data_IF_591151020059
#
_entry.id   IF_591151020059
#
_cell.length_a   1.000
_cell.length_b   1.000
_cell.length_c   1.000
_cell.angle_alpha   90.00
_cell.angle_beta   90.00
_cell.angle_gamma   90.00
#
_symmetry.space_group_name_H-M   'P 1'
#
loop_
_entity.id
_entity.type
_entity.pdbx_description
1 polymer ?
#
# COMPACT_ATOMS: atom_id res chain seq x y z
N UNK A 1 17.76 11.65 -7.01
CA UNK A 1 17.02 11.77 -5.56
C UNK A 1 17.94 11.78 -4.48
N UNK A 2 17.72 11.73 -3.00
CA UNK A 2 18.32 11.75 -1.59
C UNK A 2 18.06 10.48 -1.63
N UNK A 3 18.30 9.44 -0.23
CA UNK A 3 17.38 8.91 0.62
C UNK A 3 16.62 9.41 1.46
N UNK A 4 17.09 10.57 2.46
CA UNK A 4 15.93 11.55 3.30
C UNK A 4 14.83 11.67 2.53
N UNK A 5 14.93 12.29 1.17
CA UNK A 5 14.01 13.17 0.43
C UNK A 5 12.98 12.36 0.00
N UNK A 6 13.75 10.76 -0.59
CA UNK A 6 12.45 9.73 -1.28
C UNK A 6 11.37 8.96 0.28
N UNK A 7 12.50 8.93 1.40
CA UNK A 7 11.81 8.44 2.46
C UNK A 7 10.48 9.12 2.66
N UNK A 8 10.74 10.84 2.76
CA UNK A 8 9.90 11.83 3.17
C UNK A 8 8.45 11.87 2.54
N UNK A 9 9.15 11.57 0.56
CA UNK A 9 7.83 11.86 -0.32
C UNK A 9 7.02 10.55 -0.23
N UNK A 10 7.95 9.19 -0.12
CA UNK A 10 7.43 7.81 0.30
C UNK A 10 6.10 7.81 1.21
N UNK A 11 6.77 8.36 2.56
CA UNK A 11 6.04 8.08 3.99
C UNK A 11 4.50 9.12 3.39
N UNK A 12 4.81 9.96 2.78
CA UNK A 12 3.28 10.83 2.93
C UNK A 12 2.59 10.31 1.64
N UNK A 13 2.89 9.60 0.69
CA UNK A 13 2.04 8.86 0.04
C UNK A 13 1.48 7.94 0.53
N UNK A 14 2.31 6.61 1.14
CA UNK A 14 1.37 5.82 2.22
C UNK A 14 0.28 6.39 3.07
N UNK A 15 0.71 7.58 3.74
CA UNK A 15 0.42 8.30 5.13
C UNK A 15 -1.37 8.63 4.47
N UNK A 16 -1.35 9.76 3.25
CA UNK A 16 -2.29 9.94 2.73
C UNK A 16 -3.27 8.71 2.17
N UNK A 17 -2.48 7.78 1.83
CA UNK A 17 -3.58 6.49 0.99
C UNK A 17 -4.30 5.83 2.40
N UNK A 18 -3.48 5.95 3.47
CA UNK A 18 -3.87 4.94 4.71
C UNK A 18 -5.28 6.46 5.58
N UNK A 19 -4.73 7.27 5.09
CA UNK A 19 -6.18 8.44 5.64
C UNK A 19 -7.47 8.37 5.26
N UNK A 20 -7.36 8.06 3.92
CA UNK A 20 -8.18 8.12 2.85
C UNK A 20 -8.71 6.43 2.56
N UNK A 21 -8.40 5.40 2.82
CA UNK A 21 -8.93 4.47 2.23
C UNK A 21 -8.85 3.27 3.33
N UNK A 22 -8.12 4.11 4.47
CA UNK A 22 -8.31 3.08 5.86
C UNK A 22 -9.34 3.97 7.05
N UNK A 23 -8.61 5.22 7.52
CA UNK A 23 -8.62 6.15 8.35
C UNK A 23 -10.59 6.50 8.11
N UNK A 24 -10.07 7.00 6.97
CA UNK A 24 -11.84 8.18 5.91
C UNK A 24 -12.84 6.78 6.15
N UNK A 25 -12.29 5.77 5.45
CA UNK A 25 -13.59 4.65 5.52
C UNK A 25 -13.98 3.93 6.02
N UNK A 26 -13.10 3.87 7.51
CA UNK A 26 -13.55 3.07 8.37
C UNK A 26 -14.46 4.07 9.33
N UNK A 27 -13.85 5.16 9.75
CA UNK A 27 -14.85 6.28 10.25
C UNK A 27 -16.33 6.83 10.36
N UNK A 28 -16.09 7.05 8.42
CA UNK A 28 -17.12 7.57 8.05
C UNK A 28 -18.38 6.79 7.46
N UNK A 29 -18.10 5.45 7.25
CA UNK A 29 -18.25 4.57 6.51
C UNK A 29 -18.98 3.13 7.29
N UNK A 30 -17.31 2.95 7.65
CA UNK A 30 -17.81 0.73 8.16
C UNK A 30 -18.41 1.14 10.00
N UNK A 31 -18.10 2.08 10.44
CA UNK A 31 -18.24 2.75 11.90
C UNK A 31 -20.11 2.33 11.83
N UNK A 32 -20.96 2.85 10.72
CA UNK A 32 -22.55 2.89 10.70
C UNK A 32 -22.55 1.29 10.04
N UNK A 33 -21.73 0.78 9.35
CA UNK A 33 -22.48 -0.35 8.62
C UNK A 33 -22.25 -1.55 9.03
N UNK A 34 -21.33 -1.93 9.72
CA UNK A 34 -20.29 -3.07 9.96
C UNK A 34 -21.57 -3.97 10.87
N UNK A 35 -21.38 -4.99 10.66
CA UNK A 35 -22.15 -6.17 11.39
C UNK A 35 -20.93 -6.99 11.94
N UNK A 36 -19.96 -6.96 13.28
CA UNK A 36 -18.77 -7.92 13.75
C UNK A 36 -19.61 -9.55 13.66
N UNK A 37 -18.71 -10.24 13.51
CA UNK A 37 -19.19 -11.63 14.41
C UNK A 37 -19.31 -11.43 15.82
N UNK A 38 -20.43 -12.55 15.88
CA UNK A 38 -20.73 -12.89 18.05
C UNK A 38 -19.52 -12.57 18.27
N UNK A 39 -19.46 -11.96 19.57
CA UNK A 39 -18.51 -11.12 20.39
C UNK A 39 -17.42 -10.35 20.03
N UNK A 40 -17.87 -9.43 19.31
CA UNK A 40 -16.60 -8.51 18.18
C UNK A 40 -17.04 -7.19 18.17
N UNK A 41 -17.06 -6.76 19.24
CA UNK A 41 -17.04 -4.76 19.29
C UNK A 41 -16.91 -4.35 18.11
N UNK A 42 -17.79 -3.14 18.07
CA UNK A 42 -17.36 -2.47 16.42
C UNK A 42 -16.33 -1.78 16.41
N UNK A 43 -15.78 -1.23 17.59
CA UNK A 43 -14.71 -0.77 17.85
C UNK A 43 -13.48 -1.37 17.82
N UNK A 44 -13.37 -2.55 18.27
CA UNK A 44 -12.62 -3.50 18.15
C UNK A 44 -12.33 -4.20 16.55
N UNK A 45 -13.12 -4.19 15.86
CA UNK A 45 -13.17 -4.64 14.42
C UNK A 45 -12.70 -3.38 13.98
N UNK A 46 -13.17 -2.43 13.97
CA UNK A 46 -12.51 -1.02 13.57
C UNK A 46 -11.04 -1.24 13.85
N UNK A 47 -10.25 -1.44 14.98
CA UNK A 47 -9.23 -1.17 15.22
C UNK A 47 -7.98 -2.23 14.36
N UNK A 48 -8.78 -3.44 14.21
CA UNK A 48 -8.18 -4.61 13.18
C UNK A 48 -8.43 -3.97 12.15
N UNK A 49 -9.23 -3.71 11.26
CA UNK A 49 -9.23 -2.71 10.31
C UNK A 49 -7.77 -1.65 10.26
N UNK A 50 -8.19 -0.82 11.34
CA UNK A 50 -6.82 0.28 11.18
C UNK A 50 -5.21 -0.49 11.26
N UNK A 51 -5.49 -1.54 12.30
CA UNK A 51 -4.13 -2.07 12.13
C UNK A 51 -3.87 -2.48 11.06
N UNK A 52 -4.38 -3.09 10.29
CA UNK A 52 -4.31 -3.96 9.02
C UNK A 52 -4.17 -3.37 7.82
N UNK A 53 -4.81 -2.24 7.84
CA UNK A 53 -4.06 -0.95 6.92
C UNK A 53 -3.10 -0.53 7.64
N UNK A 54 -2.43 -0.38 8.45
CA UNK A 54 -1.16 0.43 8.56
C UNK A 54 0.02 -1.27 8.59
N UNK A 55 -0.19 -1.84 8.83
CA UNK A 55 0.85 -3.28 8.23
C UNK A 55 0.81 -3.25 7.05
N UNK A 56 -0.07 -2.73 6.01
CA UNK A 56 -0.17 -2.76 4.81
C UNK A 56 1.02 -1.62 4.17
N UNK A 57 0.60 -0.58 4.63
CA UNK A 57 1.36 0.40 4.40
C UNK A 57 2.97 0.46 4.87
N UNK A 58 3.03 -0.16 5.90
CA UNK A 58 4.49 -0.57 6.20
C UNK A 58 4.81 -1.19 4.82
N UNK A 59 4.37 -2.55 4.53
CA UNK A 59 4.89 -3.37 3.85
C UNK A 59 4.88 -2.74 1.67
N UNK A 60 4.41 -1.83 1.98
CA UNK A 60 4.87 -1.03 0.70
C UNK A 60 5.41 0.25 0.70
N UNK A 61 5.85 0.77 2.11
CA UNK A 61 7.27 1.33 2.16
C UNK A 61 8.45 0.72 2.08
N UNK A 62 8.28 -0.61 2.50
CA UNK A 62 9.86 -1.47 2.32
C UNK A 62 9.74 -2.05 1.09
N UNK A 63 8.50 -2.05 0.32
CA UNK A 63 8.77 -2.34 -1.25
C UNK A 63 9.44 -1.23 -1.94
N UNK A 64 9.03 0.30 -1.72
CA UNK A 64 9.52 1.36 -2.12
C UNK A 64 10.75 1.84 -1.74
N UNK A 65 11.47 1.17 -0.95
CA UNK A 65 12.71 1.47 -0.11
C UNK A 65 13.54 0.75 -0.66
N UNK A 66 13.52 -0.74 -0.78
CA UNK A 66 13.97 -1.54 -1.78
C UNK A 66 14.17 -1.13 -3.06
N UNK A 67 13.16 -0.96 -4.20
CA UNK A 67 12.95 -0.48 -5.22
C UNK A 67 13.98 0.87 -5.61
N UNK A 68 14.05 1.83 -4.67
CA UNK A 68 15.10 2.97 -4.51
C UNK A 68 16.08 2.55 -4.29
N UNK A 69 17.02 1.63 -3.63
CA UNK A 69 17.92 1.07 -3.42
C UNK A 69 18.28 0.53 -4.60
N UNK A 70 17.49 -0.52 -5.34
CA UNK A 70 18.07 -1.41 -6.72
C UNK A 70 18.06 0.32 -7.51
N UNK A 71 17.78 1.22 -7.68
CA UNK A 71 17.69 2.70 -8.55
C UNK A 71 18.79 3.70 -8.35
N UNK A 72 18.95 3.67 -7.15
CA UNK A 72 20.65 4.36 -6.69
C UNK A 72 21.33 3.21 -7.20
N UNK A 73 21.79 2.00 -6.83
CA UNK A 73 22.70 1.05 -7.30
C UNK A 73 22.77 0.66 -8.67
N UNK A 74 22.11 1.07 -9.36
CA UNK A 74 21.26 0.41 -10.88
C UNK A 74 22.91 0.33 -11.64
N UNK A 75 23.76 -0.64 -11.48
CA UNK A 75 24.91 -0.54 -12.62
C UNK A 75 24.82 -0.76 -14.42
N UNK A 76 23.29 -1.40 -14.53
CA UNK A 76 22.94 -2.20 -15.97
C UNK A 76 22.89 -3.52 -15.89
N UNK A 77 21.85 -4.13 -16.86
CA UNK A 77 21.88 -5.71 -16.10
C UNK A 77 19.86 -6.02 -15.99
N UNK A 78 19.71 -7.28 -15.54
CA UNK A 78 17.98 -7.26 -15.67
C UNK A 78 16.98 -6.74 -15.84
N UNK A 79 15.84 -6.19 -16.30
CA UNK A 79 15.27 -5.30 -17.03
C UNK A 79 14.24 -4.65 -15.44
N UNK A 80 14.65 -3.61 -15.41
CA UNK A 80 13.89 -3.01 -14.24
C UNK A 80 12.38 -2.88 -14.00
N UNK A 81 11.93 -3.58 -15.22
CA UNK A 81 10.55 -3.94 -15.07
C UNK A 81 9.88 -4.81 -14.76
N UNK A 82 10.97 -6.06 -14.85
CA UNK A 82 10.95 -7.64 -13.58
C UNK A 82 11.16 -7.24 -12.26
N UNK A 83 12.73 -6.44 -12.26
CA UNK A 83 12.66 -6.20 -10.41
C UNK A 83 11.21 -5.27 -10.14
N UNK A 84 10.84 -4.16 -10.83
CA UNK A 84 9.31 -3.67 -10.21
C UNK A 84 8.45 -4.57 -10.32
N UNK A 85 8.16 -5.72 -11.16
CA UNK A 85 6.82 -6.39 -11.21
C UNK A 85 7.08 -7.50 -9.85
N UNK A 86 8.18 -7.78 -9.38
CA UNK A 86 8.39 -8.88 -8.62
C UNK A 86 8.11 -8.00 -7.05
N UNK A 87 8.82 -6.99 -6.95
CA UNK A 87 8.59 -6.15 -5.75
C UNK A 87 6.97 -5.60 -5.98
N UNK A 88 6.18 -5.19 -6.18
CA UNK A 88 5.04 -5.62 -6.81
C UNK A 88 3.79 -6.65 -6.48
N UNK A 89 4.38 -7.47 -6.90
CA UNK A 89 3.77 -8.82 -6.89
C UNK A 89 3.70 -9.01 -4.97
N UNK A 90 4.82 -8.61 -4.04
CA UNK A 90 5.51 -9.03 -3.07
C UNK A 90 4.37 -7.91 -2.25
N UNK A 91 4.12 -6.96 -2.62
CA UNK A 91 3.56 -5.93 -2.16
C UNK A 91 2.44 -6.29 -1.98
N UNK A 92 1.43 -6.88 -3.31
CA UNK A 92 -0.06 -7.32 -3.37
C UNK A 92 -0.01 -8.14 -2.44
N UNK A 93 0.77 -9.30 -2.72
CA UNK A 93 -0.51 -10.61 -1.86
C UNK A 93 0.30 -10.58 -0.01
N UNK A 94 1.61 -9.44 -0.04
CA UNK A 94 1.73 -9.28 1.32
C UNK A 94 0.85 -8.65 2.01
N UNK A 95 0.20 -7.42 1.20
CA UNK A 95 -1.14 -6.41 1.75
C UNK A 95 -2.13 -8.21 1.84
N UNK A 96 -2.56 -8.53 0.98
CA UNK A 96 -3.98 -9.10 1.09
C UNK A 96 -3.64 -10.43 2.37
N UNK A 97 -2.31 -10.54 2.42
CA UNK A 97 -2.32 -12.02 3.68
C UNK A 97 -2.54 -10.63 5.01
N UNK A 98 -2.36 -9.61 4.68
CA UNK A 98 -2.89 -9.20 6.27
C UNK A 98 -4.05 -9.19 6.01
N UNK A 99 -4.97 -8.11 5.11
CA UNK A 99 -6.13 -7.91 5.15
C UNK A 99 -6.81 -9.74 5.55
N UNK A 100 -6.45 -10.58 5.22
CA UNK A 100 -7.30 -11.88 5.79
C UNK A 100 -6.49 -11.99 7.18
N UNK A 101 -5.60 -11.67 7.37
CA UNK A 101 -4.91 -12.40 8.61
C UNK A 101 -5.23 -11.53 9.77
N UNK A 102 -5.59 -10.11 9.48
CA UNK A 102 -5.58 -8.78 11.02
C UNK A 102 -7.10 -8.80 10.72
N UNK A 103 -7.99 -8.68 10.14
CA UNK A 103 -9.36 -8.26 9.49
C UNK A 103 -9.91 -8.98 10.34
N UNK A 104 -10.86 -8.43 11.73
CA UNK A 104 -11.77 -9.39 11.99
C UNK A 104 -12.79 -10.13 11.38
N UNK A 105 -13.89 -11.50 11.47
CA UNK A 105 -15.02 -11.04 10.47
C UNK A 105 -15.62 -10.64 11.08
N UNK A 106 -16.78 -10.34 9.55
CA UNK A 106 -18.19 -9.79 9.73
C UNK A 106 -19.05 -10.52 9.37
N UNK A 107 -20.26 -10.45 9.98
CA UNK A 107 -21.45 -10.83 9.13
C UNK A 107 -21.53 -10.34 7.97
N UNK A 108 -22.11 -8.89 7.88
CA UNK A 108 -22.19 -8.01 6.69
C UNK A 108 -21.60 -6.99 7.01
N UNK A 109 -21.83 -6.25 5.88
CA UNK A 109 -21.65 -4.61 5.77
C UNK A 109 -19.84 -4.53 6.00
N UNK A 110 -19.05 -5.21 5.42
CA UNK A 110 -17.52 -4.97 5.63
C UNK A 110 -17.13 -3.90 4.45
N UNK A 111 -17.98 -4.27 3.29
CA UNK A 111 -17.94 -3.28 2.11
C UNK A 111 -16.59 -3.69 1.60
N UNK A 112 -16.24 -2.80 1.28
CA UNK A 112 -14.90 -2.59 0.67
C UNK A 112 -13.46 -2.51 1.34
N UNK A 113 -13.75 -3.25 2.43
CA UNK A 113 -12.53 -2.97 4.14
C UNK A 113 -11.20 -3.87 3.18
N UNK A 114 -11.35 -4.98 3.18
CA UNK A 114 -10.61 -5.90 2.54
C UNK A 114 -10.04 -6.20 1.42
N UNK A 115 -10.10 -5.32 0.11
CA UNK A 115 -9.57 -4.18 -0.82
C UNK A 115 -9.29 -3.14 -1.08
N UNK A 116 -9.02 -2.40 -0.24
CA UNK A 116 -8.80 -1.16 0.69
C UNK A 116 -7.42 -1.69 1.18
N UNK A 117 -7.70 -2.38 2.25
CA UNK A 117 -6.11 -2.69 2.86
C UNK A 117 -5.41 -3.99 2.08
N UNK A 118 -5.90 -4.78 0.68
CA UNK A 118 -5.17 -5.26 -0.34
C UNK A 118 -4.47 -4.28 -1.13
N UNK A 119 -5.00 -3.52 -1.30
CA UNK A 119 -4.64 -2.98 -2.82
C UNK A 119 -3.63 -1.71 -2.14
N UNK A 120 -3.32 -1.00 -0.36
CA UNK A 120 -2.99 -0.16 -0.25
C UNK A 120 -1.48 -0.10 -0.39
N UNK A 121 -0.76 -1.57 -0.24
CA UNK A 121 0.81 -1.63 -0.34
C UNK A 121 0.88 -1.59 -1.84
N UNK A 122 0.29 -2.28 -2.75
CA UNK A 122 0.44 -2.58 -4.60
C UNK A 122 0.74 -0.66 -5.02
N UNK A 123 -0.55 -0.14 -4.63
CA UNK A 123 -1.29 1.01 -5.34
C UNK A 123 -0.13 2.16 -4.29
N UNK A 124 0.16 2.09 -3.69
CA UNK A 124 1.21 3.12 -2.88
C UNK A 124 2.65 3.00 -3.52
N UNK A 125 3.38 1.46 -3.59
CA UNK A 125 4.53 1.40 -3.81
C UNK A 125 4.19 1.56 -5.92
N UNK A 126 3.13 1.52 -6.19
CA UNK A 126 3.15 1.89 -8.13
C UNK A 126 3.24 3.29 -7.48
N UNK A 127 2.81 4.21 -7.02
CA UNK A 127 2.83 5.70 -6.77
C UNK A 127 3.91 6.19 -6.45
N UNK A 128 4.56 5.39 -5.59
CA UNK A 128 5.98 5.34 -5.14
C UNK A 128 7.22 5.65 -6.64
N UNK A 129 6.58 4.37 -7.14
CA UNK A 129 7.78 4.07 -8.32
C UNK A 129 7.63 4.94 -9.21
N UNK A 130 6.27 5.96 -9.77
CA UNK A 130 6.19 6.66 -10.56
C UNK A 130 6.88 8.17 -10.11
N UNK A 131 6.72 8.57 -8.59
CA UNK A 131 6.67 9.92 -8.48
C UNK A 131 8.24 10.49 -7.84
N UNK A 132 8.89 9.10 -6.93
CA UNK A 132 9.67 8.99 -6.12
C UNK A 132 11.16 8.47 -6.84
N UNK A 133 11.50 7.53 -8.35
CA UNK A 133 12.16 7.03 -8.58
C UNK A 133 13.57 7.71 -8.93
N UNK A 134 14.38 6.18 -8.38
CA UNK A 134 16.00 6.77 -8.88
C UNK A 134 16.16 7.27 -9.73
N UNK A 135 16.48 8.50 -10.06
CA UNK A 135 17.10 9.61 -11.44
C UNK A 135 17.93 7.95 -12.41
N UNK A 136 19.08 7.42 -11.81
CA UNK A 136 19.08 6.33 -13.31
C UNK A 136 18.48 5.26 -13.47
N UNK A 137 17.47 4.86 -12.60
CA UNK A 137 16.16 3.85 -12.89
C UNK A 137 14.78 4.72 -13.23
N UNK A 138 14.85 5.98 -13.73
CA UNK A 138 13.26 6.49 -14.09
C UNK A 138 12.40 5.65 -14.86
N UNK A 139 12.01 4.45 -14.45
CA UNK A 139 11.28 3.58 -14.92
C UNK A 139 9.79 3.99 -15.01
N UNK A 140 9.04 4.30 -16.02
CA UNK A 140 7.70 4.43 -16.76
C UNK A 140 7.15 3.35 -16.30
N UNK A 141 6.38 2.77 -14.94
CA UNK A 141 5.52 1.51 -14.89
C UNK A 141 4.39 1.76 -15.86
N UNK A 142 4.18 0.36 -16.27
CA UNK A 142 2.86 0.20 -17.13
C UNK A 142 1.44 1.42 -17.01
N UNK A 143 1.17 1.73 -17.79
CA UNK A 143 -0.02 2.85 -17.48
C UNK A 143 0.34 4.31 -16.97
N UNK A 144 1.89 4.79 -16.52
CA UNK A 144 2.44 5.76 -15.92
C UNK A 144 2.53 7.04 -17.36
N UNK A 145 2.64 6.67 -18.59
CA UNK A 145 3.03 6.94 -19.83
C UNK A 145 1.95 8.35 -20.35
N UNK A 146 0.73 8.32 -19.69
CA UNK A 146 -0.26 8.95 -20.18
C UNK A 146 0.05 10.54 -18.82
N UNK A 147 0.94 10.26 -17.44
CA UNK A 147 1.35 11.17 -16.48
C UNK A 147 2.26 11.97 -17.30
N UNK A 148 3.24 11.47 -17.79
CA UNK A 148 4.45 12.01 -18.25
C UNK A 148 4.28 12.48 -19.72
N UNK A 149 3.73 12.30 -20.32
CA UNK A 149 3.64 13.05 -21.69
C UNK A 149 2.61 14.62 -22.12
#
# INVERSE_FOLDING_TARGET
>A
MKWVAFLVKAVVIFFVLWLVFIYGYGDFWLADTIVPDADIEIDEWLHSYYLAGGIAAFIGLICSAIWFYFGINFAGGISAGVKHTILWLIAFIGSFIVAFVCIDAAQEGSGLSFFFVGFLAPVGYYLNSLFNSAEAVKFIPPLGEHIHG
#
